data_IF_524689166545
#
_entry.id   IF_524689166545
#
_cell.length_a   1.000
_cell.length_b   1.000
_cell.length_c   1.000
_cell.angle_alpha   90.00
_cell.angle_beta   90.00
_cell.angle_gamma   90.00
#
_symmetry.space_group_name_H-M   'P 1'
#
loop_
_entity.id
_entity.type
_entity.pdbx_description
1 polymer ?
#
# COMPACT_ATOMS: atom_id res chain seq x y z
N UNK A 1 -12.57 6.85 22.15
CA UNK A 1 -12.13 7.85 21.62
C UNK A 1 -11.04 8.09 20.16
N UNK A 2 -10.81 6.45 19.40
CA UNK A 2 -11.49 6.92 18.47
C UNK A 2 -10.27 7.42 17.39
N UNK A 3 -9.02 6.40 17.31
CA UNK A 3 -9.08 5.97 15.91
C UNK A 3 -8.60 6.88 15.18
N UNK A 4 -7.41 8.06 15.15
CA UNK A 4 -6.36 8.57 14.06
C UNK A 4 -5.63 7.89 13.30
N UNK A 5 -5.70 6.78 12.54
CA UNK A 5 -4.52 5.64 12.62
C UNK A 5 -5.13 5.07 10.76
N UNK A 6 -5.94 5.89 9.99
CA UNK A 6 -5.82 5.82 8.56
C UNK A 6 -5.20 6.53 7.80
N UNK A 7 -3.92 7.23 7.60
CA UNK A 7 -3.05 8.33 7.01
C UNK A 7 -2.22 7.26 6.53
N UNK A 8 -1.72 5.77 6.37
CA UNK A 8 -0.02 5.83 6.21
C UNK A 8 -0.17 5.43 4.96
N UNK A 9 -1.01 5.21 3.95
CA UNK A 9 -1.20 4.36 2.41
C UNK A 9 -1.92 6.16 1.95
N UNK A 10 -1.86 7.01 2.71
CA UNK A 10 -3.38 8.07 2.27
C UNK A 10 -2.66 9.72 2.65
N UNK A 11 -1.42 9.49 2.82
CA UNK A 11 -0.56 10.74 2.75
C UNK A 11 -0.38 10.91 1.06
N UNK A 12 -0.52 10.04 0.61
CA UNK A 12 -0.55 10.45 -0.84
C UNK A 12 -1.56 11.78 -1.18
N UNK A 13 -2.52 12.32 -0.70
CA UNK A 13 -3.99 13.10 -0.69
C UNK A 13 -3.84 14.63 -0.46
N UNK A 14 -2.54 14.99 0.09
CA UNK A 14 -1.71 16.30 -0.19
C UNK A 14 -1.37 16.56 -1.18
N UNK A 15 -2.23 16.86 -2.16
CA UNK A 15 -1.23 17.05 -4.02
C UNK A 15 -0.26 18.19 -3.45
N UNK A 16 0.53 17.85 -3.77
CA UNK A 16 1.86 19.21 -3.37
C UNK A 16 1.14 20.36 -4.57
N UNK A 17 1.08 21.62 -3.63
CA UNK A 17 0.44 22.89 -4.79
C UNK A 17 0.96 23.15 -6.16
N UNK A 18 2.14 22.58 -6.54
CA UNK A 18 2.61 22.16 -7.72
C UNK A 18 2.06 20.62 -8.67
N UNK A 19 1.65 20.04 -7.91
CA UNK A 19 1.08 18.54 -8.45
C UNK A 19 2.06 17.98 -8.03
N UNK A 20 2.26 16.02 -8.32
CA UNK A 20 3.45 15.40 -8.18
C UNK A 20 4.55 15.26 -9.09
N UNK A 21 5.24 15.49 -8.39
CA UNK A 21 6.24 15.73 -9.27
C UNK A 21 7.06 14.56 -9.13
N UNK A 22 6.91 13.19 -9.07
CA UNK A 22 6.88 12.03 -9.35
C UNK A 22 5.70 11.23 -9.86
N UNK A 23 5.19 10.12 -10.66
CA UNK A 23 4.31 10.10 -10.80
C UNK A 23 4.09 8.66 -10.31
N UNK A 24 3.15 8.44 -9.24
CA UNK A 24 2.74 6.75 -8.71
C UNK A 24 2.91 5.75 -9.29
N UNK A 25 3.35 4.73 -9.11
CA UNK A 25 3.38 3.25 -10.12
C UNK A 25 2.96 2.15 -9.26
N UNK A 26 1.97 1.62 -10.19
CA UNK A 26 1.49 0.37 -9.42
C UNK A 26 2.45 -1.14 -10.32
N UNK A 27 2.77 -1.43 -10.05
CA UNK A 27 3.74 -2.77 -10.37
C UNK A 27 2.90 -4.04 -9.78
N UNK A 28 3.04 -4.94 -10.98
CA UNK A 28 2.37 -6.84 -10.26
C UNK A 28 3.73 -7.10 -9.81
N UNK A 29 3.55 -7.93 -9.25
CA UNK A 29 4.54 -9.21 -8.32
C UNK A 29 4.12 -10.52 -9.19
N UNK A 30 4.56 -10.94 -10.48
CA UNK A 30 4.63 -12.22 -10.95
C UNK A 30 4.84 -12.94 -10.69
N UNK A 31 5.96 -12.75 -9.52
CA UNK A 31 6.72 -13.77 -9.13
C UNK A 31 7.14 -14.03 -7.36
N UNK A 32 6.81 -15.05 -7.17
CA UNK A 32 6.39 -15.44 -5.45
C UNK A 32 5.48 -15.39 -4.58
N UNK A 33 5.35 -16.32 -3.45
CA UNK A 33 4.04 -16.26 -2.51
C UNK A 33 4.23 -15.38 -1.80
N UNK A 34 4.18 -13.60 -2.66
CA UNK A 34 3.69 -12.73 -1.70
C UNK A 34 2.03 -12.48 -1.45
N UNK A 35 1.83 -12.10 -0.40
CA UNK A 35 0.46 -12.45 0.31
C UNK A 35 -0.28 -11.07 0.26
N UNK A 36 0.96 -9.96 1.13
CA UNK A 36 0.75 -8.37 0.86
C UNK A 36 1.10 -7.55 0.31
N UNK A 37 0.41 -6.71 0.20
CA UNK A 37 1.11 -5.32 -1.21
C UNK A 37 2.82 -4.88 -0.74
N UNK A 38 3.00 -4.73 -1.41
CA UNK A 38 4.69 -3.21 -0.73
C UNK A 38 4.38 -2.24 -1.18
N UNK A 39 4.57 -1.15 -0.14
CA UNK A 39 5.25 0.21 -0.88
C UNK A 39 6.07 1.05 -0.30
N UNK A 40 6.71 1.29 -1.79
CA UNK A 40 8.24 2.36 -1.63
C UNK A 40 7.86 3.80 -1.52
N UNK A 41 7.46 3.92 -0.67
CA UNK A 41 7.18 5.72 -0.41
C UNK A 41 7.64 6.63 -1.07
N UNK A 42 9.22 6.18 -0.51
CA UNK A 42 10.45 7.31 -1.51
C UNK A 42 10.57 7.44 -2.87
N UNK A 43 9.89 6.35 -3.63
CA UNK A 43 9.70 6.60 -5.11
C UNK A 43 8.74 6.59 -5.63
N UNK A 44 7.25 6.20 -4.18
CA UNK A 44 6.12 6.42 -5.36
C UNK A 44 5.34 5.18 -5.76
N UNK A 45 6.03 4.03 -5.22
CA UNK A 45 5.88 2.94 -6.11
C UNK A 45 4.98 1.75 -5.40
N UNK A 46 4.10 1.11 -5.55
CA UNK A 46 2.95 0.30 -5.23
C UNK A 46 3.10 -0.93 -5.54
N UNK A 47 3.51 -2.17 -4.82
CA UNK A 47 3.84 -3.51 -5.74
C UNK A 47 2.41 -4.42 -5.14
N UNK A 48 1.70 -5.06 -6.15
CA UNK A 48 0.68 -5.44 -6.11
C UNK A 48 0.75 -6.97 -6.12
N UNK A 49 0.67 -8.40 -5.09
CA UNK A 49 1.16 -9.36 -5.63
C UNK A 49 -0.34 -9.97 -6.24
N UNK A 50 -0.37 -11.05 -6.73
CA UNK A 50 -1.61 -11.60 -7.76
C UNK A 50 -1.82 -12.79 -6.85
N UNK A 51 -3.54 -13.19 -6.70
CA UNK A 51 -4.30 -13.65 -5.78
C UNK A 51 -4.99 -14.48 -6.57
N UNK A 52 -5.62 -15.80 -6.31
CA UNK A 52 -6.82 -16.31 -7.10
C UNK A 52 -8.07 -15.64 -7.29
N UNK A 53 -8.37 -14.76 -6.71
CA UNK A 53 -9.52 -14.15 -6.35
C UNK A 53 -9.71 -12.46 -6.26
N UNK A 54 -10.47 -11.60 -6.37
CA UNK A 54 -10.56 -10.09 -6.22
C UNK A 54 -10.80 -10.23 -4.67
N UNK A 55 -11.69 -11.02 -4.08
CA UNK A 55 -11.87 -11.34 -2.69
C UNK A 55 -10.83 -11.52 -1.87
N UNK A 56 -9.99 -12.30 -2.61
CA UNK A 56 -8.79 -12.69 -1.25
C UNK A 56 -7.70 -11.40 -1.82
N UNK A 57 -7.63 -10.83 -2.75
CA UNK A 57 -6.61 -9.16 -2.82
C UNK A 57 -7.20 -8.85 -2.24
N UNK A 58 -8.44 -8.06 -2.12
CA UNK A 58 -9.00 -7.16 -1.54
C UNK A 58 -8.74 -6.98 0.33
N UNK A 59 -8.93 -8.38 0.87
CA UNK A 59 -8.70 -8.71 2.07
C UNK A 59 -7.38 -8.46 2.16
N UNK A 60 -5.88 -8.81 1.85
CA UNK A 60 -4.63 -8.84 2.13
C UNK A 60 -4.72 -7.54 1.62
N UNK A 61 -5.29 -6.72 0.90
CA UNK A 61 -4.93 -5.21 0.70
C UNK A 61 -5.12 -4.39 1.86
N UNK A 62 -6.56 -4.48 2.32
CA UNK A 62 -6.87 -4.19 3.40
C UNK A 62 -6.35 -4.12 4.48
N UNK A 63 -6.20 -5.73 5.24
CA UNK A 63 -5.23 -6.20 5.93
C UNK A 63 -3.67 -5.43 6.22
N UNK A 64 -3.03 -5.54 4.75
CA UNK A 64 -1.74 -4.69 4.66
C UNK A 64 -2.28 -2.97 4.74
N UNK A 65 -2.46 -2.41 4.72
CA UNK A 65 -2.72 -1.08 4.93
C UNK A 65 -2.91 -1.12 6.45
N UNK A 66 -3.96 -1.70 7.44
CA UNK A 66 -4.17 -1.62 8.70
C UNK A 66 -2.43 -2.00 9.34
N UNK A 67 -1.97 -2.90 9.25
CA UNK A 67 -1.17 -3.35 9.69
C UNK A 67 0.36 -2.51 9.19
N UNK A 68 0.26 -1.97 8.28
CA UNK A 68 1.74 -1.67 7.62
C UNK A 68 2.50 -0.64 9.11
N UNK A 69 1.53 0.27 9.95
CA UNK A 69 2.52 0.55 10.86
C UNK A 69 2.62 -0.39 12.60
N UNK A 70 2.28 -1.36 11.80
CA UNK A 70 2.66 -2.72 13.12
C UNK A 70 3.89 -3.55 12.53
N UNK A 71 3.82 -3.27 11.13
CA UNK A 71 4.66 -4.69 10.38
C UNK A 71 6.25 -4.70 10.84
N UNK A 72 6.96 -5.72 10.99
CA UNK A 72 8.77 -5.74 11.46
C UNK A 72 8.74 -5.02 12.94
N UNK A 73 7.98 -4.46 13.67
CA UNK A 73 7.81 -4.75 15.21
C UNK A 73 7.97 -5.87 15.92
N UNK A 74 8.97 -6.64 16.19
CA UNK A 74 9.86 -8.16 16.67
C UNK A 74 10.79 -7.45 17.72
#
# INVERSE_FOLDING_TARGET
MTQRQNLAFVEVLLLPPLGFTHCPQIQVLHEGNRIFPEANTCILVLRLPLHSSYEAFKQHMIEGILQAPTFGLA
#
